data_IF_961193120727
#
_entry.id   IF_961193120727
#
_cell.length_a   1.000
_cell.length_b   1.000
_cell.length_c   1.000
_cell.angle_alpha   90.00
_cell.angle_beta   90.00
_cell.angle_gamma   90.00
#
_symmetry.space_group_name_H-M   'P 1'
#
loop_
_entity.id
_entity.type
_entity.pdbx_description
1 polymer ?
#
# COMPACT_ATOMS: atom_id res chain seq x y z
N UNK A 1 14.68 -15.21 -20.35
CA UNK A 1 15.63 -15.00 -22.22
C UNK A 1 15.79 -13.92 -21.96
N UNK A 2 17.26 -13.56 -22.23
CA UNK A 2 17.93 -12.89 -22.31
C UNK A 2 18.33 -12.62 -23.82
N UNK A 3 17.34 -11.73 -25.19
CA UNK A 3 17.38 -11.26 -26.06
C UNK A 3 18.35 -11.06 -27.29
N UNK A 4 19.18 -11.33 -28.12
CA UNK A 4 20.62 -10.27 -28.38
C UNK A 4 20.03 -8.79 -28.65
N UNK A 5 19.12 -7.68 -27.84
CA UNK A 5 18.64 -7.15 -28.44
C UNK A 5 19.40 -6.00 -28.24
N UNK A 6 20.45 -6.15 -27.59
CA UNK A 6 21.36 -4.76 -27.55
C UNK A 6 22.95 -5.50 -28.18
N UNK A 7 23.23 -5.51 -28.99
CA UNK A 7 24.42 -5.82 -30.45
C UNK A 7 25.70 -4.84 -29.53
N UNK A 8 25.46 -4.12 -29.22
CA UNK A 8 26.32 -2.81 -29.15
C UNK A 8 26.17 -1.91 -27.70
N UNK A 9 27.06 -1.21 -26.96
CA UNK A 9 26.86 -0.27 -26.33
C UNK A 9 27.55 1.03 -26.45
N UNK A 10 27.53 2.51 -26.38
CA UNK A 10 28.33 3.30 -26.45
C UNK A 10 28.59 3.83 -24.87
N UNK A 11 29.68 4.13 -24.73
CA UNK A 11 30.29 3.76 -23.65
C UNK A 11 31.53 5.59 -23.46
N UNK A 12 31.27 5.82 -22.73
CA UNK A 12 32.15 7.16 -22.85
C UNK A 12 33.04 6.87 -21.31
N UNK A 13 34.26 6.58 -22.08
CA UNK A 13 35.45 7.01 -21.14
C UNK A 13 36.82 7.87 -21.07
N UNK A 14 37.17 8.08 -20.30
CA UNK A 14 38.57 9.26 -20.63
C UNK A 14 38.48 10.37 -21.54
N UNK A 15 37.32 10.51 -21.70
CA UNK A 15 36.52 11.87 -22.60
C UNK A 15 36.96 11.55 -23.96
N UNK A 16 36.95 9.74 -24.51
CA UNK A 16 36.13 9.81 -25.70
C UNK A 16 35.07 8.67 -25.47
N UNK A 17 34.10 8.12 -26.98
CA UNK A 17 33.24 7.80 -26.96
C UNK A 17 33.56 6.83 -27.75
N UNK A 18 33.91 5.43 -27.06
CA UNK A 18 33.53 4.01 -27.49
C UNK A 18 32.37 3.42 -28.02
N UNK A 19 32.13 2.08 -28.65
CA UNK A 19 31.56 1.35 -29.23
C UNK A 19 31.79 0.03 -28.21
N UNK A 20 31.62 -0.89 -27.62
CA UNK A 20 31.84 -2.21 -27.02
C UNK A 20 30.39 -3.47 -27.39
N UNK A 21 30.78 -4.28 -26.85
CA UNK A 21 30.47 -5.42 -27.41
C UNK A 21 29.78 -5.32 -26.17
N UNK A 22 28.21 -6.05 -25.00
CA UNK A 22 27.93 -6.20 -23.85
C UNK A 22 28.97 -7.23 -23.49
N UNK A 23 29.00 -7.65 -22.38
CA UNK A 23 29.63 -8.97 -21.79
C UNK A 23 27.87 -9.53 -21.21
N UNK A 24 27.43 -9.78 -21.26
CA UNK A 24 25.90 -10.34 -21.04
C UNK A 24 26.13 -11.29 -20.42
N UNK A 25 27.12 -12.27 -20.13
CA UNK A 25 27.35 -13.33 -18.81
C UNK A 25 27.85 -12.41 -17.66
N UNK A 26 28.68 -11.44 -17.88
CA UNK A 26 29.27 -10.70 -16.76
C UNK A 26 28.26 -9.99 -16.22
N UNK A 27 27.49 -9.47 -16.85
CA UNK A 27 25.96 -8.69 -16.48
C UNK A 27 25.37 -9.60 -15.47
N UNK A 28 25.01 -10.44 -15.73
CA UNK A 28 23.86 -11.34 -15.89
C UNK A 28 24.64 -12.00 -14.10
N UNK A 29 25.60 -12.55 -14.06
CA UNK A 29 26.53 -12.54 -12.93
C UNK A 29 26.78 -11.41 -11.83
N UNK A 30 26.98 -10.39 -12.14
CA UNK A 30 26.71 -8.70 -11.45
C UNK A 30 25.28 -8.66 -10.92
N UNK A 31 24.09 -8.90 -11.99
CA UNK A 31 23.07 -8.75 -11.61
C UNK A 31 22.35 -9.87 -10.25
N UNK A 32 22.80 -11.07 -11.04
CA UNK A 32 22.48 -11.67 -9.94
C UNK A 32 23.18 -12.28 -8.56
N UNK A 33 24.57 -11.20 -8.16
CA UNK A 33 25.41 -11.23 -7.22
C UNK A 33 24.49 -9.66 -6.20
N UNK A 34 23.79 -9.11 -7.22
CA UNK A 34 23.11 -8.10 -6.93
C UNK A 34 22.35 -7.76 -5.71
N UNK A 35 22.37 -7.33 -4.31
CA UNK A 35 21.25 -7.24 -3.87
C UNK A 35 19.76 -6.17 -3.77
N UNK A 36 20.11 -5.78 -5.10
CA UNK A 36 18.63 -4.50 -5.67
C UNK A 36 18.41 -5.45 -6.41
N UNK A 37 18.74 -6.74 -6.70
CA UNK A 37 17.86 -6.79 -8.20
C UNK A 37 16.67 -7.30 -7.94
N UNK A 38 15.42 -7.08 -9.00
CA UNK A 38 14.03 -7.90 -8.99
C UNK A 38 13.97 -8.38 -9.80
N UNK A 39 12.83 -8.94 -9.97
CA UNK A 39 12.43 -10.05 -11.34
C UNK A 39 11.96 -8.95 -12.41
N UNK A 40 11.82 -9.46 -13.54
CA UNK A 40 11.54 -8.56 -14.59
C UNK A 40 10.52 -7.92 -14.43
N UNK A 41 10.73 -6.11 -15.13
CA UNK A 41 9.60 -5.52 -14.91
C UNK A 41 8.26 -5.38 -15.32
N UNK A 42 8.17 -5.50 -16.40
CA UNK A 42 7.06 -5.86 -16.96
C UNK A 42 5.96 -7.10 -15.93
N UNK A 43 6.47 -7.45 -15.16
CA UNK A 43 6.15 -8.67 -14.60
C UNK A 43 5.10 -8.32 -13.15
N UNK A 44 5.81 -6.84 -12.71
CA UNK A 44 5.51 -6.23 -11.54
C UNK A 44 4.47 -5.25 -12.00
N UNK A 45 4.42 -4.85 -13.43
CA UNK A 45 3.57 -4.15 -14.37
C UNK A 45 2.08 -4.75 -14.19
N UNK A 46 2.16 -6.11 -14.78
CA UNK A 46 1.50 -7.07 -14.79
C UNK A 46 0.28 -7.02 -13.97
N UNK A 47 1.29 -7.71 -12.81
CA UNK A 47 0.95 -8.27 -11.71
C UNK A 47 -0.40 -7.10 -10.67
N UNK A 48 0.23 -5.94 -11.06
CA UNK A 48 -0.74 -4.40 -10.28
C UNK A 48 -1.78 -3.88 -11.72
N UNK A 49 -1.61 -4.06 -12.99
CA UNK A 49 -2.92 -4.01 -13.83
C UNK A 49 -3.68 -5.19 -13.94
N UNK A 50 -3.65 -6.36 -13.24
CA UNK A 50 -4.45 -7.47 -12.97
C UNK A 50 -5.22 -7.48 -11.95
N UNK A 51 -4.25 -6.78 -10.46
CA UNK A 51 -5.22 -6.60 -9.32
C UNK A 51 -6.14 -5.54 -9.63
N UNK A 52 -5.81 -4.24 -10.39
CA UNK A 52 -6.63 -3.20 -10.52
C UNK A 52 -7.99 -3.60 -11.22
N UNK A 53 -7.56 -4.33 -12.53
CA UNK A 53 -8.89 -4.96 -13.49
C UNK A 53 -9.69 -5.81 -12.43
N UNK A 54 -9.04 -6.69 -11.71
CA UNK A 54 -10.34 -7.51 -10.74
C UNK A 54 -11.14 -7.33 -9.70
N UNK A 55 -10.45 -5.49 -9.00
CA UNK A 55 -11.06 -5.24 -8.24
C UNK A 55 -12.17 -4.49 -9.03
N UNK A 56 -11.94 -4.11 -10.17
CA UNK A 56 -12.59 -2.91 -10.97
C UNK A 56 -14.51 -4.02 -11.33
N UNK A 57 -13.73 -5.06 -11.83
CA UNK A 57 -14.49 -6.76 -11.65
C UNK A 57 -15.48 -6.66 -11.08
N UNK A 58 -15.14 -6.50 -9.52
CA UNK A 58 -16.17 -6.31 -8.18
C UNK A 58 -16.70 -5.07 -7.75
N UNK A 59 -16.27 -3.62 -8.53
CA UNK A 59 -17.08 -3.00 -8.52
C UNK A 59 -18.05 -2.43 -8.87
N UNK A 60 -17.74 -3.59 -10.68
CA UNK A 60 -19.19 -3.53 -12.02
C UNK A 60 -19.91 -4.16 -11.02
N UNK A 61 -19.67 -5.67 -10.08
CA UNK A 61 -20.67 -6.08 -9.70
C UNK A 61 -21.48 -5.94 -8.89
N UNK A 62 -20.81 -5.46 -7.87
CA UNK A 62 -21.39 -4.80 -6.54
C UNK A 62 -22.18 -3.17 -7.33
N UNK A 63 -21.91 -2.76 -8.20
CA UNK A 63 -22.82 -1.59 -8.76
C UNK A 63 -23.70 -1.14 -7.98
N UNK A 64 -25.16 -1.00 -7.70
CA UNK A 64 -25.58 -0.50 -6.67
C UNK A 64 -25.44 -0.84 -5.30
N UNK A 65 -24.36 -1.57 -4.77
CA UNK A 65 -24.74 -1.81 -3.25
C UNK A 65 -22.80 -1.58 -2.80
N UNK A 66 -22.33 -0.72 -3.52
CA UNK A 66 -21.10 -0.44 -3.63
C UNK A 66 -20.86 0.92 -3.21
N UNK A 67 -20.32 0.97 -1.98
CA UNK A 67 -19.54 1.87 -1.54
C UNK A 67 -18.34 2.55 -1.19
N UNK A 68 -17.12 2.02 -1.65
CA UNK A 68 -16.06 2.50 -1.18
C UNK A 68 -15.08 1.19 -1.65
N UNK A 69 -13.88 1.61 -2.18
CA UNK A 69 -12.77 0.82 -2.72
C UNK A 69 -11.38 0.98 -1.82
N UNK A 70 -10.62 0.23 -1.64
CA UNK A 70 -9.38 0.63 -1.20
C UNK A 70 -7.86 -0.17 -1.68
N UNK A 71 -7.59 -0.29 -2.63
CA UNK A 71 -6.23 -1.07 -3.29
C UNK A 71 -7.03 -2.47 -3.52
N UNK A 72 -7.32 -3.12 -2.70
CA UNK A 72 -7.65 -4.71 -3.06
C UNK A 72 -8.72 -5.30 -2.35
N UNK A 73 -9.60 -4.34 -1.74
CA UNK A 73 -10.69 -4.43 -0.69
C UNK A 73 -12.07 -3.49 -1.50
N UNK A 74 -13.34 -4.11 -1.18
CA UNK A 74 -14.59 -3.19 -1.73
C UNK A 74 -15.37 -3.76 0.09
N UNK A 75 -16.23 -2.08 0.02
CA UNK A 75 -16.87 -1.86 0.94
C UNK A 75 -18.57 -2.04 0.06
N UNK A 76 -19.25 -2.69 0.60
CA UNK A 76 -20.87 -2.73 -0.05
C UNK A 76 -21.68 -2.92 1.07
N UNK A 77 -23.04 -2.84 -0.07
CA UNK A 77 -24.10 -3.47 1.35
C UNK A 77 -24.57 -4.66 0.97
N UNK A 78 -25.25 -5.67 1.56
CA UNK A 78 -26.15 -6.73 0.83
C UNK A 78 -24.84 -7.79 0.24
N UNK A 79 -23.72 -7.83 0.44
CA UNK A 79 -22.80 -9.10 0.22
C UNK A 79 -23.97 -10.36 -0.54
N UNK A 80 -24.46 -11.19 0.61
CA UNK A 80 -25.39 -12.07 0.08
C UNK A 80 -26.20 -12.57 -0.89
N UNK A 81 -26.34 -10.98 -1.57
CA UNK A 81 -27.21 -11.27 -3.42
C UNK A 81 -25.74 -11.37 -4.18
N UNK A 82 -24.68 -11.25 -4.28
CA UNK A 82 -23.18 -11.71 -4.92
C UNK A 82 -22.38 -12.32 -4.22
N UNK A 83 -22.99 -13.53 -3.60
CA UNK A 83 -22.34 -14.82 -3.33
C UNK A 83 -21.92 -15.43 -4.22
N UNK A 84 -23.09 -15.90 -5.46
CA UNK A 84 -22.86 -16.56 -6.38
C UNK A 84 -21.76 -16.07 -7.54
N UNK A 85 -21.72 -14.73 -7.57
CA UNK A 85 -20.28 -13.79 -8.37
C UNK A 85 -18.89 -14.50 -7.50
N UNK A 86 -18.75 -13.92 -6.04
CA UNK A 86 -17.59 -14.43 -5.46
C UNK A 86 -17.31 -15.98 -5.18
N UNK A 87 -17.91 -16.57 -5.30
CA UNK A 87 -18.33 -18.03 -5.47
C UNK A 87 -17.21 -18.47 -6.65
N UNK A 88 -18.34 -18.44 -7.80
CA UNK A 88 -17.40 -18.22 -9.01
C UNK A 88 -16.09 -18.04 -9.06
N UNK A 89 -16.15 -16.76 -9.08
CA UNK A 89 -14.69 -16.13 -9.25
C UNK A 89 -13.58 -17.14 -8.23
N UNK A 90 -13.82 -16.85 -7.53
CA UNK A 90 -12.95 -17.40 -6.20
C UNK A 90 -13.12 -18.92 -6.81
N UNK A 91 -13.68 -20.25 -7.62
CA UNK A 91 -13.39 -21.49 -7.59
C UNK A 91 -12.39 -21.27 -9.13
N UNK A 92 -12.76 -20.29 -10.08
CA UNK A 92 -12.40 -19.55 -11.20
C UNK A 92 -10.57 -19.13 -11.25
N UNK A 93 -10.06 -18.45 -9.93
CA UNK A 93 -9.15 -18.32 -9.23
C UNK A 93 -7.91 -19.60 -9.17
N UNK A 94 -8.93 -20.73 -7.72
CA UNK A 94 -8.17 -21.21 -8.19
C UNK A 94 -8.05 -22.89 -8.86
N UNK A 95 -9.32 -22.86 -9.72
CA UNK A 95 -8.97 -23.82 -11.08
C UNK A 95 -7.13 -23.41 -11.79
N UNK A 96 -7.60 -22.27 -11.87
CA UNK A 96 -6.21 -21.31 -12.81
C UNK A 96 -5.07 -21.66 -12.13
N UNK A 97 -5.07 -21.58 -10.82
CA UNK A 97 -4.09 -22.27 -10.32
C UNK A 97 -3.29 -23.43 -9.70
N UNK A 98 -4.51 -24.40 -10.07
CA UNK A 98 -4.10 -25.78 -10.00
C UNK A 98 -3.21 -26.37 -10.73
N UNK A 99 -4.32 -25.65 -12.07
CA UNK A 99 -4.00 -26.09 -14.15
C UNK A 99 -2.46 -25.38 -13.60
N UNK A 100 -1.84 -24.49 -13.10
CA UNK A 100 -0.42 -23.64 -13.55
C UNK A 100 0.20 -24.16 -12.59
N UNK A 101 -0.25 -25.43 -11.45
CA UNK A 101 0.79 -25.99 -10.81
C UNK A 101 1.04 -26.97 -11.72
N UNK A 102 -0.30 -28.12 -12.06
CA UNK A 102 0.12 -29.20 -12.61
C UNK A 102 0.70 -29.03 -14.18
N UNK A 103 0.92 -27.92 -14.50
CA UNK A 103 1.84 -27.49 -15.82
C UNK A 103 3.09 -27.57 -15.65
N UNK A 104 3.57 -26.69 -14.25
CA UNK A 104 5.11 -26.96 -13.69
C UNK A 104 5.32 -28.05 -12.58
N UNK A 105 4.22 -28.92 -12.51
CA UNK A 105 4.89 -29.96 -11.52
C UNK A 105 4.92 -29.48 -9.81
N UNK A 106 4.26 -28.57 -9.84
CA UNK A 106 4.02 -28.38 -8.15
C UNK A 106 3.38 -28.25 -7.46
N UNK A 107 3.60 -28.65 -6.56
CA UNK A 107 2.36 -29.62 -5.69
C UNK A 107 1.81 -27.98 -4.83
N UNK A 108 0.84 -27.98 -5.76
CA UNK A 108 -0.66 -26.96 -4.96
C UNK A 108 -0.35 -26.65 -3.57
N UNK A 109 -0.69 -27.69 -2.85
CA UNK A 109 -1.41 -27.92 -1.30
C UNK A 109 0.24 -27.58 -0.54
N UNK A 110 1.29 -27.62 -1.26
CA UNK A 110 2.32 -27.95 -0.09
C UNK A 110 3.25 -26.88 -0.35
N UNK A 111 3.63 -26.34 -2.05
CA UNK A 111 4.24 -25.15 -1.99
C UNK A 111 3.87 -23.90 -2.43
N UNK A 112 2.34 -23.76 -2.93
CA UNK A 112 1.54 -22.76 -3.57
C UNK A 112 0.28 -22.23 -2.56
N UNK A 113 -0.21 -22.96 -1.40
CA UNK A 113 -1.37 -22.59 -0.56
C UNK A 113 -0.68 -21.88 0.77
N UNK A 114 -0.60 -20.54 0.67
CA UNK A 114 -0.12 -20.47 1.56
C UNK A 114 -1.29 -20.70 3.19
N UNK A 115 -0.54 -20.84 4.02
CA UNK A 115 -1.15 -20.58 5.47
C UNK A 115 -0.86 -19.80 6.73
N UNK A 116 -1.64 -19.18 7.04
CA UNK A 116 -1.03 -18.07 8.46
C UNK A 116 -0.25 -18.89 9.71
N UNK A 117 0.34 -17.75 10.26
CA UNK A 117 1.03 -18.62 11.71
C UNK A 117 0.26 -19.62 12.21
N UNK A 118 -1.19 -19.23 12.57
CA UNK A 118 -2.31 -20.22 12.86
C UNK A 118 -2.67 -21.54 12.55
N UNK A 119 -2.03 -21.66 11.00
CA UNK A 119 -2.32 -22.49 10.36
C UNK A 119 -3.73 -22.52 9.43
N UNK A 120 -4.29 -21.09 9.45
CA UNK A 120 -5.88 -20.97 8.40
C UNK A 120 -5.10 -21.23 7.29
N UNK A 121 -5.67 -21.89 5.94
CA UNK A 121 -5.63 -21.50 4.42
C UNK A 121 -5.79 -20.10 4.11
N UNK A 122 -4.63 -19.65 3.48
CA UNK A 122 -5.75 -18.45 2.87
C UNK A 122 -4.99 -18.35 0.92
N UNK A 123 -6.53 -18.99 0.58
CA UNK A 123 -5.73 -19.05 -0.61
C UNK A 123 -5.50 -17.67 -1.41
N UNK A 124 -4.28 -17.73 -2.43
CA UNK A 124 -4.37 -16.62 -3.42
C UNK A 124 -5.17 -16.07 -4.27
N UNK A 125 -5.21 -14.63 -4.59
CA UNK A 125 -6.23 -14.03 -5.23
C UNK A 125 -7.56 -14.22 -5.50
N UNK A 126 -8.11 -15.06 -4.32
CA UNK A 126 -9.69 -14.98 -3.95
C UNK A 126 -10.22 -14.02 -3.34
N UNK A 127 -11.35 -13.34 -3.39
CA UNK A 127 -12.06 -12.12 -2.56
C UNK A 127 -12.22 -13.44 -1.20
N UNK A 128 -12.01 -12.75 -0.15
CA UNK A 128 -11.57 -13.04 1.75
C UNK A 128 -13.57 -11.95 2.11
N UNK A 129 -14.66 -12.86 2.78
CA UNK A 129 -15.04 -11.96 3.59
C UNK A 129 -14.78 -11.44 4.79
N UNK A 130 -14.52 -10.11 4.97
CA UNK A 130 -14.29 -9.67 6.33
C UNK A 130 -15.36 -9.26 7.09
N UNK A 131 -15.25 -9.06 8.61
CA UNK A 131 -16.33 -9.10 9.45
C UNK A 131 -17.11 -8.14 9.18
N UNK A 132 -18.02 -7.82 9.45
CA UNK A 132 -19.66 -7.05 9.11
C UNK A 132 -19.30 -5.83 10.00
N UNK A 133 -19.36 -5.05 9.17
CA UNK A 133 -19.25 -3.35 9.27
C UNK A 133 -20.22 -3.23 9.93
N UNK A 134 -20.41 -2.36 11.44
CA UNK A 134 -21.89 -2.01 12.10
C UNK A 134 -21.67 -0.48 11.78
N UNK A 135 -20.84 0.36 11.25
CA UNK A 135 -21.08 1.99 10.69
C UNK A 135 -19.43 2.69 9.80
N UNK A 136 -19.66 2.62 8.59
CA UNK A 136 -18.68 3.00 7.89
C UNK A 136 -19.20 4.43 7.52
N UNK A 137 -18.17 5.39 7.95
CA UNK A 137 -17.90 6.91 6.88
C UNK A 137 -16.88 7.37 6.77
N UNK A 138 -16.55 7.92 5.18
CA UNK A 138 -15.15 8.03 4.56
C UNK A 138 -15.46 9.89 4.23
N UNK A 139 -14.31 10.29 4.23
CA UNK A 139 -13.77 11.32 3.71
C UNK A 139 -13.15 11.04 2.31
N UNK A 140 -13.04 10.25 1.55
CA UNK A 140 -12.21 10.56 0.74
C UNK A 140 -10.89 9.34 0.63
N UNK A 141 -10.47 9.18 -0.23
CA UNK A 141 -9.45 8.11 -0.22
C UNK A 141 -8.37 8.00 0.65
N UNK A 142 -8.85 6.68 1.43
CA UNK A 142 -7.30 6.44 2.16
C UNK A 142 -7.96 7.53 3.39
N UNK A 143 -8.79 7.73 3.40
CA UNK A 143 -9.90 8.58 4.96
C UNK A 143 -11.06 7.66 4.98
N UNK A 144 -10.90 6.61 6.12
CA UNK A 144 -12.27 6.43 6.41
C UNK A 144 -12.37 5.53 7.76
N UNK A 145 -13.57 5.34 8.78
CA UNK A 145 -13.73 5.13 9.68
C UNK A 145 -14.51 4.01 9.86
N UNK A 146 -14.31 2.87 10.53
CA UNK A 146 -15.40 1.94 11.04
C UNK A 146 -15.52 1.61 12.38
N UNK A 147 -17.01 0.76 12.61
CA UNK A 147 -17.00 0.27 13.73
C UNK A 147 -17.20 -1.38 13.25
N UNK A 148 -16.62 -2.12 14.07
CA UNK A 148 -17.36 -3.47 13.69
C UNK A 148 -16.74 -4.31 15.11
N UNK A 149 -17.82 -4.60 16.01
CA UNK A 149 -17.96 -5.45 17.05
C UNK A 149 -17.83 -4.48 18.36
N UNK A 150 -18.46 -3.03 17.97
CA UNK A 150 -17.93 -2.18 18.67
C UNK A 150 -16.82 -1.78 18.84
N UNK A 151 -15.94 -2.24 18.36
CA UNK A 151 -14.41 -1.64 17.83
C UNK A 151 -14.33 -0.91 17.11
N UNK A 152 -13.94 0.46 17.46
CA UNK A 152 -13.91 1.76 16.39
C UNK A 152 -12.08 1.28 15.80
N UNK A 153 -12.09 1.32 14.50
CA UNK A 153 -10.97 1.47 13.64
C UNK A 153 -10.67 2.89 13.18
N UNK A 154 -9.55 3.69 12.77
CA UNK A 154 -9.52 4.78 11.61
C UNK A 154 -8.73 4.26 10.86
N UNK A 155 -8.70 4.43 9.26
CA UNK A 155 -7.85 4.31 8.07
C UNK A 155 -7.24 5.69 7.75
N UNK A 156 -6.59 6.29 8.08
CA UNK A 156 -5.95 7.38 7.72
C UNK A 156 -4.16 7.60 6.85
N UNK A 157 -3.88 7.94 5.86
CA UNK A 157 -2.44 8.04 5.51
C UNK A 157 -1.73 8.50 6.17
N UNK A 158 -1.08 8.21 6.93
CA UNK A 158 -0.03 9.16 8.15
C UNK A 158 -0.40 9.35 9.54
N UNK A 159 -1.48 9.25 9.71
CA UNK A 159 -2.25 8.94 11.36
C UNK A 159 -1.94 7.49 12.08
N UNK A 160 -1.61 7.22 12.58
CA UNK A 160 -1.11 5.84 13.52
C UNK A 160 -2.71 5.51 14.66
N UNK A 161 -3.65 4.53 14.19
CA UNK A 161 -4.83 3.96 14.30
C UNK A 161 -4.22 3.81 16.37
N UNK A 162 -2.99 3.49 16.33
CA UNK A 162 -3.19 3.12 17.63
C UNK A 162 -2.83 4.12 18.69
N UNK A 163 -2.64 5.29 18.17
CA UNK A 163 -2.49 6.85 19.01
C UNK A 163 -4.06 7.57 18.94
N UNK A 164 -4.36 7.19 18.04
CA UNK A 164 -5.61 8.47 16.90
C UNK A 164 -7.09 7.70 17.71
N UNK A 165 -7.00 6.25 17.30
CA UNK A 165 -8.29 6.09 17.87
C UNK A 165 -8.90 6.53 20.02
N UNK A 166 -7.44 5.86 20.51
CA UNK A 166 -8.07 6.28 21.93
C UNK A 166 -8.28 7.32 21.91
N UNK A 167 -7.47 8.49 21.66
CA UNK A 167 -7.47 9.55 22.05
C UNK A 167 -9.16 10.13 21.36
N UNK A 168 -9.63 9.82 20.05
CA UNK A 168 -10.81 10.41 19.83
C UNK A 168 -11.85 9.67 21.06
N UNK A 169 -11.87 8.60 20.89
CA UNK A 169 -12.70 8.28 21.77
C UNK A 169 -12.66 8.55 23.30
N UNK A 170 -11.45 8.85 23.89
CA UNK A 170 -11.34 9.68 25.33
C UNK A 170 -12.36 11.01 24.97
N UNK A 171 -11.53 11.85 24.01
CA UNK A 171 -12.15 12.95 23.64
C UNK A 171 -14.12 12.94 23.31
N UNK A 172 -14.38 12.41 22.87
CA UNK A 172 -15.79 12.57 22.30
C UNK A 172 -16.70 11.13 22.35
N UNK A 173 -16.23 10.08 23.15
CA UNK A 173 -16.85 8.94 22.92
C UNK A 173 -16.58 8.02 21.27
N UNK A 174 -17.00 6.75 21.79
CA UNK A 174 -17.87 5.74 20.30
C UNK A 174 -17.94 6.60 19.31
N UNK A 175 -19.56 7.06 19.86
CA UNK A 175 -20.84 7.72 19.37
C UNK A 175 -20.17 8.57 18.75
N UNK A 176 -19.66 9.75 19.58
CA UNK A 176 -19.21 10.80 19.38
C UNK A 176 -18.26 11.11 18.04
N UNK A 177 -17.12 9.82 17.78
CA UNK A 177 -15.90 9.54 16.98
C UNK A 177 -16.64 9.77 15.74
N UNK A 178 -18.13 9.30 15.11
CA UNK A 178 -18.13 9.40 13.80
C UNK A 178 -18.64 10.51 13.56
N UNK A 179 -19.27 11.75 14.50
CA UNK A 179 -19.63 12.90 14.09
C UNK A 179 -18.60 14.00 13.59
N UNK A 180 -17.78 13.65 15.00
CA UNK A 180 -16.62 14.37 15.22
C UNK A 180 -15.51 14.11 14.25
N UNK A 181 -15.64 13.18 13.00
CA UNK A 181 -14.42 12.59 12.16
C UNK A 181 -15.25 12.84 10.68
N UNK A 182 -14.78 14.33 10.32
CA UNK A 182 -15.21 15.24 9.50
C UNK A 182 -14.07 16.20 8.87
N UNK A 183 -14.52 17.12 7.72
CA UNK A 183 -13.35 18.14 7.38
C UNK A 183 -13.36 19.04 8.62
N UNK A 184 -11.97 19.54 8.58
CA UNK A 184 -11.39 20.17 9.67
C UNK A 184 -11.13 19.22 11.25
N UNK A 185 -11.31 18.27 10.90
CA UNK A 185 -10.55 17.71 12.69
C UNK A 185 -9.40 17.71 12.54
N UNK A 186 -8.40 17.92 14.08
CA UNK A 186 -7.29 18.27 13.87
C UNK A 186 -7.05 16.97 15.11
N UNK A 187 -5.81 15.67 14.70
CA UNK A 187 -5.44 14.98 15.78
C UNK A 187 -4.13 15.44 15.76
N UNK A 188 -4.23 15.41 17.15
CA UNK A 188 -2.65 16.67 17.53
C UNK A 188 -1.57 15.64 17.43
N UNK A 189 -0.43 15.78 17.71
CA UNK A 189 1.08 15.74 17.33
C UNK A 189 1.00 14.25 18.23
N UNK A 190 0.81 14.56 19.74
CA UNK A 190 0.49 13.11 20.51
C UNK A 190 -0.24 11.67 19.85
N UNK A 191 -0.97 12.21 19.12
CA UNK A 191 -2.10 11.06 18.82
C UNK A 191 -2.00 10.36 16.99
N UNK A 192 -1.21 11.28 16.35
CA UNK A 192 -0.65 10.96 15.04
C UNK A 192 0.05 9.89 14.76
N UNK A 193 1.37 9.34 15.78
CA UNK A 193 2.37 9.18 15.39
C UNK A 193 3.30 9.42 14.06
N UNK A 194 2.74 10.37 13.23
CA UNK A 194 3.41 11.00 12.04
C UNK A 194 4.59 11.80 12.20
N UNK A 195 5.32 11.76 11.68
CA UNK A 195 6.78 12.18 11.08
C UNK A 195 6.88 13.43 9.93
N UNK A 196 7.36 14.60 10.52
CA UNK A 196 7.91 15.14 9.34
C UNK A 196 8.99 15.55 9.31
N UNK A 197 9.40 15.06 8.08
CA UNK A 197 10.76 15.38 7.16
C UNK A 197 11.10 17.24 7.30
N UNK A 198 11.76 17.58 7.97
CA UNK A 198 12.24 19.27 8.09
C UNK A 198 13.66 19.38 7.30
N UNK A 199 13.72 20.04 6.43
CA UNK A 199 14.91 20.64 6.00
C UNK A 199 15.42 21.87 7.47
N UNK A 200 16.26 21.33 7.95
CA UNK A 200 16.86 22.00 9.14
C UNK A 200 18.97 22.02 8.36
N UNK A 201 18.87 23.31 7.68
CA UNK A 201 20.32 24.18 8.00
C UNK A 201 21.16 24.27 8.91
N UNK A 202 20.93 23.13 10.36
CA UNK A 202 21.42 23.58 11.62
C UNK A 202 22.27 22.18 11.46
N UNK A 203 23.65 22.53 12.27
CA UNK A 203 23.52 20.86 12.43
C UNK A 203 23.63 20.49 14.03
N UNK A 204 23.61 19.31 13.70
CA UNK A 204 22.99 18.34 15.02
C UNK A 204 24.55 17.53 15.42
N UNK A 205 24.27 17.78 16.76
CA UNK A 205 25.15 16.82 17.69
C UNK A 205 24.45 16.24 19.10
N UNK A 206 24.91 15.21 18.76
CA UNK A 206 24.06 14.24 19.86
C UNK A 206 24.81 12.55 19.97
N UNK A 207 23.90 12.22 20.74
CA UNK A 207 23.96 10.74 20.84
C UNK A 207 23.18 10.03 20.25
N UNK A 208 23.73 8.57 19.24
CA UNK A 208 23.28 7.64 18.77
C UNK A 208 23.28 6.34 19.20
N UNK A 209 21.88 5.74 19.35
CA UNK A 209 22.20 4.38 20.35
C UNK A 209 21.63 3.21 19.13
N UNK A 210 22.81 2.18 18.91
CA UNK A 210 22.42 0.92 18.41
C UNK A 210 21.39 0.64 18.83
N UNK A 211 21.02 -0.62 18.13
CA UNK A 211 20.07 -1.76 18.53
C UNK A 211 20.77 -2.56 19.68
N UNK A 212 22.39 -2.54 20.43
CA UNK A 212 22.79 -3.36 21.43
C UNK A 212 22.70 -1.93 22.75
N UNK A 213 22.38 -1.23 21.83
CA UNK A 213 22.01 0.01 23.75
C UNK A 213 23.37 0.49 23.26
N UNK A 214 24.68 0.52 22.59
CA UNK A 214 25.47 1.22 22.49
C UNK A 214 25.15 2.84 21.97
N UNK A 215 26.08 3.80 22.79
CA UNK A 215 26.19 5.14 22.43
C UNK A 215 26.75 5.27 21.78
N UNK A 216 27.10 6.24 20.57
CA UNK A 216 28.03 6.95 19.69
C UNK A 216 27.68 8.25 19.59
N UNK A 217 28.81 9.16 20.02
CA UNK A 217 28.68 10.92 19.55
C UNK A 217 28.61 10.94 18.05
N UNK A 218 27.73 11.61 17.70
CA UNK A 218 27.53 12.05 16.12
C UNK A 218 27.22 13.20 15.96
N UNK A 219 27.92 13.90 15.19
CA UNK A 219 27.95 15.42 14.87
C UNK A 219 27.64 15.77 13.03
N UNK A 220 26.58 16.02 12.25
CA UNK A 220 26.33 16.68 11.55
C UNK A 220 25.97 17.96 10.84
N UNK A 221 27.29 18.48 10.27
CA UNK A 221 27.23 20.19 9.80
C UNK A 221 26.11 20.45 9.29
N UNK A 222 24.94 19.73 8.72
CA UNK A 222 23.43 19.99 7.97
C UNK A 222 22.50 18.79 8.56
N UNK A 223 21.35 18.55 8.06
CA UNK A 223 20.59 17.35 8.29
C UNK A 223 18.79 17.50 8.02
N UNK A 224 18.58 16.49 7.53
CA UNK A 224 17.14 16.52 7.76
C UNK A 224 16.81 16.23 9.10
N UNK A 225 15.59 16.76 9.87
CA UNK A 225 15.18 16.17 10.93
C UNK A 225 13.79 15.67 10.99
N UNK A 226 13.57 14.92 11.24
CA UNK A 226 12.02 14.31 11.02
C UNK A 226 11.42 14.41 12.68
N UNK A 227 10.20 15.00 13.00
CA UNK A 227 9.53 15.73 14.21
C UNK A 227 8.13 15.41 14.08
N UNK A 228 7.66 15.31 15.10
CA UNK A 228 6.40 14.60 14.97
C UNK A 228 5.25 15.96 14.95
N UNK A 229 4.48 15.79 14.01
CA UNK A 229 3.50 16.67 13.52
C UNK A 229 2.14 16.85 13.91
N UNK A 230 0.82 17.39 14.07
CA UNK A 230 -0.58 17.51 13.86
C UNK A 230 -0.69 16.79 12.25
N UNK A 231 -1.97 16.49 12.27
CA UNK A 231 -2.69 15.69 11.03
C UNK A 231 -4.01 16.47 11.21
N UNK A 232 -4.41 17.88 10.00
CA UNK A 232 -5.81 18.15 9.58
C UNK A 232 -6.34 17.63 8.57
N UNK A 233 -7.22 17.27 8.80
CA UNK A 233 -8.74 16.58 7.61
C UNK A 233 -8.40 18.18 6.28
N UNK A 234 -7.87 18.58 6.20
CA UNK A 234 -8.11 20.17 5.38
C UNK A 234 -7.96 19.78 4.08
N UNK A 235 -9.18 19.36 2.99
CA UNK A 235 -8.65 19.21 1.53
C UNK A 235 -7.99 20.62 1.61
N UNK A 236 -7.06 20.58 0.43
CA UNK A 236 -6.05 21.87 -0.27
C UNK A 236 -6.91 22.43 -1.14
N UNK A 237 -7.07 23.91 -1.04
CA UNK A 237 -7.51 24.34 -2.01
C UNK A 237 -7.48 24.42 -3.12
N UNK A 238 -5.26 24.00 -3.41
CA UNK A 238 -5.71 23.66 -4.96
C UNK A 238 -6.06 22.92 -5.23
N UNK A 239 -6.31 21.46 -4.93
CA UNK A 239 -6.51 20.24 -5.60
C UNK A 239 -8.33 20.97 -5.47
N UNK A 240 -9.00 21.25 -4.77
CA UNK A 240 -10.62 21.88 -4.91
C UNK A 240 -10.22 22.30 -6.58
N UNK A 241 -9.36 23.66 -6.56
CA UNK A 241 -9.96 24.34 -7.64
C UNK A 241 -8.90 23.43 -8.88
N UNK A 242 -7.86 22.63 -8.69
CA UNK A 242 -7.85 21.46 -9.71
C UNK A 242 -9.00 20.97 -10.58
N UNK A 243 -9.86 20.21 -9.31
CA UNK A 243 -10.84 19.55 -9.44
C UNK A 243 -11.78 20.17 -10.34
N UNK A 244 -12.24 21.65 -9.63
CA UNK A 244 -12.94 22.30 -10.63
C UNK A 244 -12.60 23.24 -11.69
N UNK A 245 -10.94 23.00 -12.43
CA UNK A 245 -10.51 23.29 -13.46
C UNK A 245 -11.19 22.00 -14.30
N UNK A 246 -10.74 20.84 -14.08
CA UNK A 246 -10.86 19.25 -14.90
C UNK A 246 -12.49 19.43 -15.38
N UNK A 247 -13.30 19.51 -13.73
CA UNK A 247 -15.10 19.17 -14.66
C UNK A 247 -15.43 20.33 -14.49
N UNK A 248 -15.21 21.27 -14.65
CA UNK A 248 -15.88 22.63 -15.06
C UNK A 248 -15.62 23.60 -15.87
N UNK A 249 -14.45 23.18 -16.79
CA UNK A 249 -14.01 24.03 -18.10
C UNK A 249 -14.80 23.47 -19.24
N UNK A 250 -15.92 23.54 -19.44
CA UNK A 250 -17.10 23.58 -20.47
C UNK A 250 -16.55 24.57 -21.44
#
# INVERSE_FOLDING_TARGET
MVTDIVREEIVYENGEWSTQKPDVQHDLDKYNKSRRRFLFYPWGVWCTAYARRNLFYGICEFSGDYIYADTDSIFCTNIEAHKDFIDRYNNLCEKKLRKMCDHYGIDYEKELLPRTIKGEVKPIGVWDQEPHIEKFKTLGAKRYMTLINGELSITVSGVNKKFAVPWLVEKVGIEGAFEAFEEGLVVPEAATGKLTHYYIDKPYEGDIVDYLGNKYHYYAPSGVYLEKTSYSFVISIEYINFLKGVFYTK
#
